data_IF_747154300919
#
_entry.id   IF_747154300919
#
_cell.length_a   1.000
_cell.length_b   1.000
_cell.length_c   1.000
_cell.angle_alpha   90.00
_cell.angle_beta   90.00
_cell.angle_gamma   90.00
#
_symmetry.space_group_name_H-M   'P 1'
#
loop_
_entity.id
_entity.type
_entity.pdbx_description
1 polymer ?
#
# COMPACT_ATOMS: atom_id res chain seq x y z
N UNK A 1 18.62 -25.38 -10.94
CA UNK A 1 17.43 -24.99 -10.86
C UNK A 1 17.41 -23.30 -10.59
N UNK A 2 16.46 -23.18 -11.99
CA UNK A 2 16.02 -21.13 -12.44
C UNK A 2 15.72 -20.93 -10.95
N UNK A 3 16.51 -19.42 -10.80
CA UNK A 3 16.22 -18.62 -9.86
C UNK A 3 14.87 -18.21 -9.41
N UNK A 4 14.04 -18.93 -9.90
CA UNK A 4 12.31 -18.02 -10.18
C UNK A 4 11.41 -18.92 -9.63
N UNK A 5 11.89 -19.92 -8.69
CA UNK A 5 11.14 -21.20 -7.73
C UNK A 5 10.92 -20.65 -6.76
N UNK A 6 11.54 -19.74 -5.87
CA UNK A 6 11.07 -19.74 -4.53
C UNK A 6 10.07 -18.42 -4.39
N UNK A 7 8.85 -18.97 -3.71
CA UNK A 7 8.07 -18.27 -3.28
C UNK A 7 7.50 -17.64 -1.72
N UNK A 8 7.31 -16.53 -1.35
CA UNK A 8 6.90 -16.51 0.16
C UNK A 8 5.41 -16.15 -0.16
N UNK A 9 4.64 -15.95 1.22
CA UNK A 9 3.65 -15.34 1.41
C UNK A 9 4.42 -14.03 1.94
N UNK A 10 3.24 -12.55 1.45
CA UNK A 10 3.48 -11.33 2.12
C UNK A 10 4.14 -11.34 3.50
N UNK A 11 3.55 -11.69 4.63
CA UNK A 11 3.89 -11.73 5.42
C UNK A 11 5.25 -12.34 6.00
N UNK A 12 5.83 -13.55 5.80
CA UNK A 12 7.10 -14.08 5.63
C UNK A 12 8.03 -13.35 4.84
N UNK A 13 7.97 -12.43 3.79
CA UNK A 13 8.10 -11.29 2.98
C UNK A 13 8.60 -10.40 3.73
N UNK A 14 7.24 -9.73 4.50
CA UNK A 14 7.87 -8.27 5.80
C UNK A 14 8.76 -8.92 6.22
N UNK A 15 8.23 -10.04 7.13
CA UNK A 15 9.45 -10.93 8.41
C UNK A 15 10.74 -10.40 7.72
N UNK A 16 11.10 -11.49 6.41
CA UNK A 16 12.58 -11.41 6.15
C UNK A 16 13.44 -10.29 5.78
N UNK A 17 12.66 -9.40 5.42
CA UNK A 17 12.86 -7.89 5.29
C UNK A 17 13.60 -7.58 6.44
N UNK A 18 12.44 -7.48 7.37
CA UNK A 18 12.84 -7.08 8.37
C UNK A 18 14.02 -7.92 9.61
N UNK A 19 14.12 -9.22 9.56
CA UNK A 19 15.29 -9.95 9.66
C UNK A 19 16.57 -9.29 8.86
N UNK A 20 17.07 -9.09 7.66
CA UNK A 20 17.60 -8.80 6.56
C UNK A 20 18.70 -7.54 7.24
N UNK A 21 17.55 -6.41 7.95
CA UNK A 21 18.13 -4.69 8.16
C UNK A 21 18.43 -5.42 9.17
N UNK A 22 17.39 -5.82 10.36
CA UNK A 22 17.91 -5.41 11.87
C UNK A 22 19.17 -6.37 11.40
N UNK A 23 19.75 -7.57 11.00
CA UNK A 23 21.25 -8.19 11.15
C UNK A 23 21.54 -7.34 10.18
N UNK A 24 21.99 -6.64 9.45
CA UNK A 24 23.06 -5.78 8.91
C UNK A 24 23.49 -4.79 9.95
N UNK A 25 21.96 -3.78 10.59
CA UNK A 25 22.90 -2.95 10.83
C UNK A 25 22.10 -2.83 12.96
N UNK A 26 22.75 -2.72 13.94
CA UNK A 26 22.70 -2.64 15.01
C UNK A 26 21.59 -1.84 15.78
N UNK A 27 21.44 -1.27 14.90
CA UNK A 27 20.87 0.74 15.35
C UNK A 27 19.60 -0.01 14.85
N UNK A 28 18.50 -1.12 13.55
CA UNK A 28 17.69 -1.07 13.40
C UNK A 28 16.93 -2.18 14.65
N UNK A 29 15.66 -1.56 14.84
CA UNK A 29 15.12 -1.56 16.36
C UNK A 29 13.18 -1.50 15.68
N UNK A 30 12.98 -3.19 15.72
CA UNK A 30 11.51 -2.77 15.60
C UNK A 30 10.70 -3.29 16.73
N UNK A 31 9.85 -1.97 16.50
CA UNK A 31 8.72 -2.13 18.27
C UNK A 31 7.22 -1.76 17.58
N UNK A 32 6.23 -1.98 18.67
CA UNK A 32 4.64 -1.50 18.67
C UNK A 32 4.00 -2.75 19.41
N UNK A 33 2.75 -2.36 19.52
CA UNK A 33 1.99 -3.06 19.70
C UNK A 33 1.69 -4.45 19.59
N UNK A 34 1.82 -5.65 20.57
CA UNK A 34 2.07 -7.09 20.21
C UNK A 34 3.38 -7.87 18.86
N UNK A 35 4.00 -6.70 19.06
CA UNK A 35 5.18 -6.96 18.19
C UNK A 35 6.18 -8.68 18.79
N UNK A 36 5.85 -8.44 20.26
CA UNK A 36 6.57 -9.66 20.97
C UNK A 36 5.77 -10.79 21.23
N UNK A 37 4.41 -10.78 21.02
CA UNK A 37 3.60 -11.55 20.91
C UNK A 37 3.86 -13.02 20.14
N UNK A 38 3.74 -14.17 20.85
CA UNK A 38 4.37 -15.27 20.06
C UNK A 38 3.79 -15.88 18.28
N UNK A 39 3.16 -15.46 18.13
CA UNK A 39 2.15 -15.25 17.02
C UNK A 39 2.53 -14.00 15.90
N UNK A 40 3.75 -12.76 16.85
CA UNK A 40 3.80 -12.27 16.04
C UNK A 40 2.66 -11.23 15.52
N UNK A 41 3.00 -9.81 14.95
CA UNK A 41 1.44 -8.89 14.43
C UNK A 41 1.42 -9.63 13.00
N UNK A 42 0.24 -10.37 13.03
CA UNK A 42 -0.40 -11.33 12.24
C UNK A 42 0.53 -12.42 11.15
N UNK A 43 1.90 -12.83 12.10
CA UNK A 43 3.12 -13.10 11.81
C UNK A 43 4.09 -12.47 11.25
N UNK A 44 4.26 -11.24 11.09
CA UNK A 44 5.39 -10.67 10.45
C UNK A 44 6.64 -10.03 11.41
N UNK A 45 6.62 -10.66 12.77
CA UNK A 45 7.11 -9.96 13.59
C UNK A 45 7.46 -11.80 14.28
N UNK A 46 7.21 -12.41 13.65
CA UNK A 46 7.16 -13.88 14.02
C UNK A 46 8.60 -14.14 14.73
N UNK A 47 9.14 -14.55 15.99
CA UNK A 47 10.46 -15.26 15.95
C UNK A 47 11.76 -14.25 16.06
N UNK A 48 11.38 -12.64 15.73
CA UNK A 48 12.36 -11.64 15.87
C UNK A 48 12.78 -11.50 16.88
N UNK A 49 11.72 -11.12 18.10
CA UNK A 49 12.19 -11.17 19.59
C UNK A 49 13.23 -12.23 20.06
N UNK A 50 13.05 -13.26 19.80
CA UNK A 50 14.01 -14.54 20.20
C UNK A 50 15.01 -14.41 19.39
N UNK A 51 15.17 -13.74 18.07
CA UNK A 51 16.65 -13.36 17.51
C UNK A 51 17.44 -12.37 18.00
N UNK A 52 17.02 -11.21 18.24
CA UNK A 52 17.71 -9.96 18.17
C UNK A 52 17.82 -9.65 19.42
N UNK A 53 16.97 -9.72 20.51
CA UNK A 53 16.19 -10.08 22.24
C UNK A 53 15.32 -8.71 22.19
N UNK A 54 15.05 -8.59 23.17
CA UNK A 54 14.02 -7.71 23.71
C UNK A 54 14.71 -6.30 23.82
N UNK A 55 15.55 -6.20 23.86
CA UNK A 55 15.91 -4.74 23.91
C UNK A 55 16.09 -4.02 22.11
N UNK A 56 16.29 -4.90 21.28
CA UNK A 56 16.07 -4.71 20.20
C UNK A 56 14.57 -4.90 18.98
N UNK A 57 14.01 -5.61 19.48
CA UNK A 57 12.29 -6.26 19.48
C UNK A 57 11.41 -6.58 20.44
N UNK A 58 10.54 -5.60 20.41
CA UNK A 58 9.99 -5.60 21.73
C UNK A 58 8.19 -5.18 21.62
N UNK A 59 7.47 -5.34 21.92
CA UNK A 59 6.22 -4.68 22.39
C UNK A 59 5.90 -3.35 23.58
N UNK A 60 4.98 -3.27 23.15
CA UNK A 60 4.56 -1.57 23.41
C UNK A 60 2.93 -1.38 24.04
N UNK A 61 2.99 -0.02 25.08
CA UNK A 61 1.76 0.15 25.72
C UNK A 61 1.04 0.77 24.04
N UNK A 62 -0.63 0.26 24.22
CA UNK A 62 -1.41 1.11 23.33
C UNK A 62 -1.26 2.62 23.08
N UNK A 63 -0.60 3.32 22.83
CA UNK A 63 -0.17 4.39 22.83
C UNK A 63 0.08 5.38 21.97
N UNK A 64 -0.59 5.63 20.99
CA UNK A 64 -0.08 5.81 18.94
C UNK A 64 0.89 7.45 19.15
N UNK A 65 0.22 8.34 19.69
CA UNK A 65 1.43 9.71 20.12
C UNK A 65 2.46 9.13 20.48
N UNK A 66 2.57 8.67 22.39
CA UNK A 66 3.87 8.57 22.43
C UNK A 66 4.65 7.53 22.18
N UNK A 67 4.20 6.34 21.53
CA UNK A 67 5.32 5.36 20.99
C UNK A 67 5.70 6.12 19.55
N UNK A 68 4.90 6.74 18.79
CA UNK A 68 5.31 7.11 18.01
C UNK A 68 5.99 8.13 18.02
N UNK A 69 6.35 9.09 18.75
CA UNK A 69 6.71 10.09 19.88
C UNK A 69 8.32 9.44 19.91
N UNK A 70 8.50 8.41 20.77
CA UNK A 70 9.75 8.00 21.32
C UNK A 70 10.46 7.31 19.69
N UNK A 71 9.56 6.96 18.71
CA UNK A 71 10.30 6.38 17.50
C UNK A 71 11.32 7.48 16.72
N UNK A 72 10.48 8.79 17.06
CA UNK A 72 11.06 9.90 16.60
C UNK A 72 12.28 10.71 17.10
N UNK A 73 12.22 10.41 18.40
CA UNK A 73 13.67 10.72 19.23
C UNK A 73 14.63 9.69 19.00
N UNK A 74 14.43 8.30 18.93
CA UNK A 74 14.72 6.99 18.55
C UNK A 74 15.95 7.37 17.37
N UNK A 75 15.05 8.03 16.34
CA UNK A 75 15.52 8.02 14.63
C UNK A 75 16.70 9.68 15.23
N UNK A 76 16.52 10.73 16.06
CA UNK A 76 17.11 11.30 16.40
C UNK A 76 18.41 11.05 17.20
N UNK A 77 18.23 9.99 17.79
CA UNK A 77 19.66 9.36 18.50
C UNK A 77 20.32 8.67 17.78
N UNK A 78 20.17 8.40 16.40
CA UNK A 78 20.36 7.79 15.41
C UNK A 78 20.33 6.38 15.35
N UNK A 79 19.25 5.80 16.30
CA UNK A 79 18.79 4.63 15.55
C UNK A 79 17.38 4.41 14.26
N UNK A 80 17.28 3.70 13.67
CA UNK A 80 16.24 3.23 12.56
C UNK A 80 15.15 2.46 12.87
N UNK A 81 14.01 3.23 13.74
CA UNK A 81 13.21 2.54 14.53
C UNK A 81 11.96 2.18 13.41
N UNK A 82 12.09 0.52 13.32
CA UNK A 82 10.36 0.46 12.28
C UNK A 82 9.57 0.37 13.62
N UNK A 83 8.48 1.11 13.59
CA UNK A 83 7.69 1.28 14.52
C UNK A 83 6.23 0.60 13.87
N UNK A 84 5.57 0.00 14.23
CA UNK A 84 4.76 -0.93 13.62
C UNK A 84 3.45 -0.09 14.29
N UNK A 85 2.46 0.39 13.77
CA UNK A 85 1.15 0.97 13.86
C UNK A 85 0.08 -0.30 13.26
N UNK A 86 -1.11 -0.82 14.68
CA UNK A 86 -1.77 -1.99 14.10
C UNK A 86 -3.23 -1.36 13.84
N UNK A 87 -3.31 -0.04 13.15
CA UNK A 87 -4.39 0.71 12.52
C UNK A 87 -4.19 1.75 12.08
N UNK A 88 -4.23 2.32 10.73
CA UNK A 88 -3.70 3.40 10.20
C UNK A 88 -4.90 4.39 10.40
N UNK A 89 -5.81 3.94 11.00
CA UNK A 89 -6.68 4.57 11.96
C UNK A 89 -6.45 5.43 12.78
N UNK A 90 -5.84 4.90 13.72
CA UNK A 90 -5.11 5.76 14.84
C UNK A 90 -3.33 6.38 14.57
N UNK A 91 -3.81 6.55 13.22
CA UNK A 91 -2.55 7.68 13.26
C UNK A 91 -3.14 8.83 12.96
N UNK A 92 -3.98 8.82 13.14
CA UNK A 92 -4.36 10.16 13.75
C UNK A 92 -4.63 10.67 14.67
N UNK A 93 -3.73 9.71 15.98
CA UNK A 93 -3.62 10.12 17.52
C UNK A 93 -1.84 10.96 17.40
N UNK A 94 -1.05 10.26 16.36
CA UNK A 94 0.28 10.40 16.59
C UNK A 94 0.65 11.50 14.71
N UNK A 95 -0.50 12.12 14.28
CA UNK A 95 -0.17 13.08 13.52
C UNK A 95 1.31 14.13 13.39
N UNK A 96 0.66 14.87 14.61
CA UNK A 96 1.51 16.17 14.68
C UNK A 96 3.36 15.56 15.03
N UNK A 97 3.13 13.94 15.75
CA UNK A 97 5.23 13.67 15.73
C UNK A 97 5.23 12.90 14.31
N UNK A 98 4.36 12.85 13.20
CA UNK A 98 4.40 12.52 11.74
C UNK A 98 4.97 13.79 11.06
N UNK A 99 3.89 14.30 11.03
CA UNK A 99 3.53 15.61 10.14
C UNK A 99 4.70 17.01 10.52
N UNK A 100 4.19 17.38 12.10
CA UNK A 100 4.93 18.74 12.53
C UNK A 100 6.32 18.21 12.88
N UNK A 101 6.79 16.64 13.28
CA UNK A 101 8.16 16.72 13.94
C UNK A 101 8.87 15.90 12.68
N UNK A 102 8.31 14.25 12.57
CA UNK A 102 9.34 13.63 11.86
C UNK A 102 9.80 14.03 10.32
N UNK A 103 8.55 15.01 9.71
CA UNK A 103 8.69 15.44 7.97
C UNK A 103 9.39 16.60 8.12
N UNK A 104 9.59 17.29 8.97
CA UNK A 104 10.60 18.96 9.20
C UNK A 104 11.40 18.64 9.65
N UNK A 105 12.34 17.56 10.20
CA UNK A 105 13.47 17.57 11.07
C UNK A 105 14.42 17.94 9.94
N UNK A 106 14.35 17.49 8.99
CA UNK A 106 15.47 18.00 8.13
C UNK A 106 15.45 19.30 7.42
N UNK A 107 14.41 19.84 6.96
CA UNK A 107 14.12 21.19 6.55
C UNK A 107 14.00 21.92 7.53
N UNK A 108 14.38 22.18 9.17
CA UNK A 108 14.00 22.33 10.08
C UNK A 108 15.41 22.61 10.75
N UNK A 109 16.24 21.81 10.01
CA UNK A 109 17.69 21.62 10.69
C UNK A 109 18.64 22.65 10.05
N UNK A 110 18.19 22.69 8.13
CA UNK A 110 19.38 23.09 7.81
C UNK A 110 19.91 21.67 6.81
N UNK A 111 19.19 20.76 6.71
CA UNK A 111 19.96 19.70 6.19
C UNK A 111 20.88 18.84 7.26
N UNK A 112 20.83 19.24 8.67
CA UNK A 112 21.65 18.55 9.30
C UNK A 112 21.51 17.20 10.12
N UNK A 113 19.79 17.55 10.64
CA UNK A 113 19.17 16.24 11.26
C UNK A 113 18.70 15.26 10.25
N UNK A 114 18.36 14.26 10.34
CA UNK A 114 17.20 13.66 9.46
C UNK A 114 16.48 12.48 10.37
N UNK A 115 15.25 12.11 10.05
CA UNK A 115 14.45 11.45 10.94
C UNK A 115 14.06 9.78 10.50
N UNK A 116 15.47 8.76 10.33
CA UNK A 116 15.15 7.71 9.50
C UNK A 116 13.98 6.89 10.09
N UNK A 117 12.82 6.94 9.73
CA UNK A 117 11.96 6.42 10.51
C UNK A 117 10.71 5.33 9.61
N UNK A 118 10.60 3.81 9.60
CA UNK A 118 10.13 3.33 9.22
C UNK A 118 8.62 3.34 10.24
N UNK A 119 7.23 3.62 9.69
CA UNK A 119 6.36 3.19 10.12
C UNK A 119 4.92 2.35 9.38
N UNK A 120 5.22 1.29 9.74
CA UNK A 120 4.01 0.37 9.06
C UNK A 120 2.62 0.29 9.55
N UNK A 121 1.45 0.59 9.04
CA UNK A 121 0.69 0.78 9.00
C UNK A 121 -0.34 0.10 8.37
N UNK A 122 -0.61 -0.61 8.73
CA UNK A 122 -2.41 -1.62 8.74
C UNK A 122 -3.72 -0.96 7.88
N UNK A 123 -4.29 -1.27 6.92
CA UNK A 123 -5.48 -0.92 6.33
C UNK A 123 -6.19 -2.47 5.78
N UNK A 124 -7.60 -1.99 5.55
CA UNK A 124 -8.36 -3.35 4.53
C UNK A 124 -9.44 -3.82 5.77
N UNK A 125 -10.38 -4.41 5.26
CA UNK A 125 -11.39 -5.24 5.58
C UNK A 125 -10.95 -6.22 6.22
N UNK A 126 -11.81 -6.63 7.49
CA UNK A 126 -11.94 -8.13 7.94
C UNK A 126 -13.21 -8.17 9.47
N UNK A 127 -13.47 -9.24 9.20
CA UNK A 127 -15.12 -9.25 10.34
C UNK A 127 -15.22 -8.86 10.73
N UNK A 128 -16.38 -7.70 9.74
CA UNK A 128 -17.20 -6.28 10.11
C UNK A 128 -16.13 -5.21 11.00
N UNK A 129 -15.04 -5.32 10.99
CA UNK A 129 -14.50 -4.18 11.50
C UNK A 129 -15.11 -2.71 11.44
N UNK A 130 -15.94 -2.18 10.93
CA UNK A 130 -17.17 -1.03 10.95
C UNK A 130 -15.68 -0.51 10.74
N UNK A 131 -16.42 1.30 11.06
CA UNK A 131 -16.05 2.52 10.40
C UNK A 131 -15.10 3.13 11.00
N UNK A 132 -14.11 2.25 12.17
CA UNK A 132 -13.17 2.29 12.88
C UNK A 132 -12.03 1.87 12.82
N UNK A 133 -12.20 1.26 11.79
CA UNK A 133 -10.62 -0.20 11.88
C UNK A 133 -10.55 -0.61 10.42
N UNK A 134 -11.41 0.40 9.47
CA UNK A 134 -10.76 0.09 8.23
C UNK A 134 -10.19 1.28 7.23
N UNK A 135 -10.49 2.45 7.54
CA UNK A 135 -10.32 3.03 7.30
C UNK A 135 -8.41 3.31 6.48
N UNK A 136 -8.65 4.08 5.49
CA UNK A 136 -7.33 4.22 4.78
C UNK A 136 -6.85 5.61 4.92
N UNK A 137 -5.91 6.00 5.70
CA UNK A 137 -6.10 7.40 5.73
C UNK A 137 -4.59 7.98 4.79
N UNK A 138 -4.08 7.28 4.43
CA UNK A 138 -3.01 7.75 3.61
C UNK A 138 -3.05 8.70 2.82
N UNK A 139 -4.00 9.22 2.43
CA UNK A 139 -4.28 10.81 1.34
C UNK A 139 -3.81 11.45 2.25
N UNK A 140 -4.04 11.36 3.73
CA UNK A 140 -3.69 12.34 4.62
C UNK A 140 -1.74 13.14 4.78
N UNK A 141 -1.52 11.82 4.65
CA UNK A 141 0.02 12.23 4.39
C UNK A 141 1.19 11.97 3.18
N UNK A 142 -0.53 11.72 1.90
CA UNK A 142 0.43 11.89 0.54
C UNK A 142 0.77 13.64 0.41
N UNK A 143 -0.19 14.74 0.56
CA UNK A 143 0.12 16.17 0.91
C UNK A 143 1.39 16.62 1.51
N UNK A 144 2.24 15.69 2.46
CA UNK A 144 3.08 16.51 3.62
C UNK A 144 4.31 16.64 3.14
N UNK A 145 5.07 17.70 2.58
CA UNK A 145 6.78 17.70 2.27
C UNK A 145 7.53 16.95 3.10
N UNK A 146 8.32 15.83 2.68
CA UNK A 146 9.30 14.98 3.85
C UNK A 146 8.72 14.00 4.41
N UNK A 147 7.63 12.97 4.07
CA UNK A 147 7.09 11.51 4.36
C UNK A 147 7.18 10.91 2.89
N UNK A 148 7.83 9.63 2.87
CA UNK A 148 7.78 8.92 1.70
C UNK A 148 6.62 8.01 2.08
N UNK A 149 5.97 7.60 0.93
CA UNK A 149 4.95 6.57 1.10
C UNK A 149 4.85 5.46 0.08
N UNK A 150 4.89 3.98 0.60
CA UNK A 150 4.69 3.19 -0.58
C UNK A 150 3.53 2.09 0.17
N UNK A 151 2.45 1.38 -0.98
CA UNK A 151 1.52 0.38 -0.65
C UNK A 151 1.53 -0.72 -1.67
N UNK A 152 2.67 -1.16 -1.36
CA UNK A 152 2.76 -2.85 -1.66
C UNK A 152 1.77 -3.41 -2.02
N UNK A 153 1.98 -4.15 -3.32
CA UNK A 153 0.88 -5.03 -3.50
C UNK A 153 1.32 -6.91 -3.70
N UNK A 154 2.44 -6.98 -4.01
CA UNK A 154 3.09 -8.03 -3.68
C UNK A 154 3.94 -8.51 -2.74
N UNK A 155 4.36 -9.70 -2.46
CA UNK A 155 5.38 -10.09 -1.50
C UNK A 155 6.96 -9.80 -2.03
N UNK A 156 7.31 -9.06 -3.43
CA UNK A 156 8.40 -9.06 -3.54
C UNK A 156 8.37 -7.42 -3.25
N UNK A 157 7.53 -6.57 -3.73
CA UNK A 157 7.20 -5.11 -3.27
C UNK A 157 7.33 -4.88 -1.74
N UNK A 158 6.32 -5.57 -1.02
CA UNK A 158 6.75 -5.85 0.55
C UNK A 158 7.97 -5.66 0.94
N UNK A 159 8.49 -6.98 0.53
CA UNK A 159 10.36 -6.85 1.35
C UNK A 159 10.91 -5.59 0.27
N UNK A 160 11.30 -5.43 -1.15
CA UNK A 160 11.90 -4.46 -1.11
C UNK A 160 11.44 -3.04 -1.08
N UNK A 161 10.38 -2.78 -0.55
CA UNK A 161 10.21 -1.38 -0.41
C UNK A 161 10.15 -1.49 1.36
N UNK A 162 10.21 -2.12 2.40
CA UNK A 162 10.86 -2.39 3.35
C UNK A 162 12.34 -1.97 3.42
N UNK A 163 13.07 -3.08 3.25
CA UNK A 163 14.40 -2.85 2.85
C UNK A 163 14.62 -1.75 2.34
N UNK A 164 14.22 -0.49 1.57
CA UNK A 164 14.73 0.43 1.09
C UNK A 164 14.09 1.28 2.07
N UNK A 165 12.82 0.98 2.71
CA UNK A 165 12.42 2.14 3.64
C UNK A 165 13.46 2.24 4.85
N UNK A 166 13.62 0.89 5.61
CA UNK A 166 14.86 1.24 6.70
C UNK A 166 16.33 1.94 6.32
N UNK A 167 16.49 2.16 5.19
CA UNK A 167 17.92 2.59 4.87
C UNK A 167 17.57 4.08 4.13
N UNK A 168 16.27 4.86 4.15
CA UNK A 168 16.24 6.00 3.84
C UNK A 168 16.24 6.88 4.96
N UNK A 169 16.89 7.98 4.91
CA UNK A 169 17.16 8.99 5.84
C UNK A 169 15.91 9.55 6.38
N UNK A 170 15.35 9.63 5.65
CA UNK A 170 13.70 10.03 6.08
C UNK A 170 12.20 9.23 6.42
N UNK A 171 11.41 9.67 7.07
CA UNK A 171 10.35 9.04 7.32
C UNK A 171 9.55 8.29 5.90
N UNK A 172 8.90 6.97 6.46
CA UNK A 172 8.59 5.85 5.47
C UNK A 172 7.33 5.84 6.28
N UNK A 173 6.13 6.12 5.67
CA UNK A 173 4.83 4.98 5.76
C UNK A 173 5.01 3.83 5.01
N UNK A 174 4.73 2.66 5.29
CA UNK A 174 4.29 1.70 4.45
C UNK A 174 2.95 1.50 4.93
N UNK A 175 2.22 1.45 3.95
CA UNK A 175 0.58 0.81 4.02
C UNK A 175 0.47 -0.39 3.50
N UNK A 176 0.17 -1.89 4.60
CA UNK A 176 -0.10 -2.69 4.40
C UNK A 176 -1.94 -2.81 4.02
N UNK A 177 -2.03 -4.30 3.44
CA UNK A 177 -3.30 -4.28 3.64
C UNK A 177 -3.34 -5.85 3.70
N UNK A 178 -4.30 -5.62 4.99
CA UNK A 178 -4.76 -7.34 5.45
C UNK A 178 -5.06 -8.32 4.59
N UNK A 179 -5.73 -8.37 3.84
CA UNK A 179 -6.58 -8.92 1.95
C UNK A 179 -5.23 -9.90 1.42
N UNK A 180 -3.86 -8.77 1.76
CA UNK A 180 -2.61 -8.95 1.02
C UNK A 180 -1.47 -10.04 1.72
N UNK A 181 -2.12 -10.62 2.85
CA UNK A 181 -1.11 -11.15 4.04
C UNK A 181 -0.77 -12.97 3.84
N UNK A 182 -1.84 -13.07 2.78
CA UNK A 182 -1.48 -14.94 2.55
C UNK A 182 -1.56 -14.97 1.02
N UNK A 183 -1.01 -13.60 0.22
CA UNK A 183 -0.96 -13.68 -1.30
C UNK A 183 0.47 -14.05 -1.49
N UNK A 184 0.94 -14.84 -2.22
CA UNK A 184 2.21 -16.04 -2.84
C UNK A 184 2.37 -15.38 -3.96
N UNK A 185 3.74 -15.07 -3.81
CA UNK A 185 4.56 -14.31 -4.87
C UNK A 185 5.85 -15.13 -4.96
N UNK A 186 6.73 -14.68 -6.15
CA UNK A 186 8.45 -14.97 -6.02
C UNK A 186 9.08 -13.66 -5.03
N UNK A 187 10.04 -14.15 -4.90
CA UNK A 187 10.51 -13.43 -3.83
C UNK A 187 12.04 -13.57 -4.11
N UNK A 188 13.18 -12.96 -4.02
CA UNK A 188 14.79 -13.07 -4.68
C UNK A 188 15.51 -13.86 -3.16
N UNK A 189 15.99 -14.85 -3.01
CA UNK A 189 17.16 -14.61 -1.47
C UNK A 189 17.88 -13.67 -1.57
N UNK A 190 18.10 -12.89 -0.18
CA UNK A 190 19.73 -11.66 -0.11
C UNK A 190 18.40 -10.36 -0.29
N UNK A 191 18.88 -9.25 -0.12
CA UNK A 191 18.12 -8.28 0.05
C UNK A 191 17.78 -7.95 -1.53
N UNK A 192 16.93 -7.31 -1.06
CA UNK A 192 15.87 -6.55 -2.48
C UNK A 192 15.46 -5.14 -2.48
N UNK A 193 15.79 -4.05 -3.49
CA UNK A 193 15.37 -3.19 -2.85
C UNK A 193 14.50 -2.23 -4.21
N UNK A 194 13.08 -1.95 -3.85
CA UNK A 194 12.23 -1.08 -4.34
C UNK A 194 12.07 0.25 -4.21
N UNK A 195 13.01 0.81 -5.73
CA UNK A 195 12.89 2.54 -5.03
C UNK A 195 12.04 3.29 -5.41
N UNK A 196 11.47 4.43 -4.61
CA UNK A 196 10.53 5.40 -4.78
C UNK A 196 10.82 5.68 -6.39
N UNK A 197 9.14 5.78 -6.59
CA UNK A 197 9.28 6.48 -8.16
C UNK A 197 9.06 5.88 -9.15
N UNK A 198 9.05 4.43 -8.97
CA UNK A 198 8.82 3.44 -10.03
C UNK A 198 7.44 2.18 -10.22
N UNK A 199 6.67 2.89 -10.94
CA UNK A 199 5.42 1.93 -10.93
C UNK A 199 5.67 0.74 -12.00
N UNK A 200 5.11 -0.24 -12.10
CA UNK A 200 4.93 -1.76 -12.63
C UNK A 200 4.37 -2.11 -13.25
N UNK A 201 4.18 -2.39 -14.55
CA UNK A 201 3.13 -2.80 -15.67
C UNK A 201 2.96 -4.26 -15.48
N UNK A 202 2.35 -4.21 -15.26
CA UNK A 202 1.70 -5.53 -14.48
C UNK A 202 0.95 -6.68 -15.13
N UNK A 203 -0.06 -6.38 -16.15
CA UNK A 203 -0.51 -6.55 -17.29
C UNK A 203 -0.07 -5.21 -18.67
N UNK A 204 0.24 -5.81 -19.97
CA UNK A 204 -0.12 -5.30 -21.01
C UNK A 204 -0.84 -4.85 -21.63
N UNK A 205 -1.85 -4.08 -22.27
CA UNK A 205 -2.97 -3.89 -22.70
C UNK A 205 -3.19 -2.17 -23.88
N UNK A 206 -4.38 -2.16 -24.38
CA UNK A 206 -3.98 -0.90 -25.07
C UNK A 206 -5.34 -0.27 -25.27
N UNK A 207 -6.68 -0.62 -24.90
CA UNK A 207 -7.95 -0.19 -25.27
C UNK A 207 -8.57 0.98 -23.94
N UNK A 208 -7.63 0.65 -22.57
CA UNK A 208 -7.64 1.20 -21.21
C UNK A 208 -6.78 0.96 -20.11
N UNK A 209 -6.41 1.95 -19.68
CA UNK A 209 -5.25 2.06 -18.49
C UNK A 209 -6.20 1.66 -17.15
N UNK A 210 -5.89 0.44 -16.34
CA UNK A 210 -6.10 0.23 -14.91
C UNK A 210 -5.19 0.80 -14.09
N UNK A 211 -5.21 2.02 -12.68
CA UNK A 211 -4.00 2.09 -11.94
C UNK A 211 -4.51 1.68 -11.00
N UNK A 212 -4.07 0.37 -9.97
CA UNK A 212 -4.93 -0.42 -8.64
C UNK A 212 -3.86 0.14 -7.52
N UNK A 213 -4.38 0.66 -6.69
CA UNK A 213 -3.51 0.91 -5.47
C UNK A 213 -3.41 -0.55 -4.15
N UNK A 214 -2.52 -0.87 -3.36
CA UNK A 214 -2.61 -1.78 -2.97
C UNK A 214 -3.33 -2.73 -3.22
N UNK A 215 -4.51 -3.26 -2.18
CA UNK A 215 -5.21 -4.52 -2.71
C UNK A 215 -6.04 -4.34 -4.36
N UNK A 216 -6.29 -3.18 -4.09
CA UNK A 216 -7.34 -2.63 -5.56
C UNK A 216 -6.34 -3.05 -6.95
N UNK A 217 -4.51 -3.22 -6.48
CA UNK A 217 -4.00 -4.45 -7.88
C UNK A 217 -4.53 -5.58 -8.21
N UNK A 218 -4.64 -6.12 -7.52
CA UNK A 218 -5.24 -7.35 -7.50
C UNK A 218 -7.02 -7.73 -7.98
N UNK A 219 -7.95 -6.59 -7.82
CA UNK A 219 -8.63 -6.28 -8.08
C UNK A 219 -8.93 -5.98 -9.46
N UNK A 220 -7.82 -5.17 -10.02
CA UNK A 220 -7.26 -4.49 -11.48
C UNK A 220 -7.43 -6.13 -12.35
N UNK A 221 -5.95 -6.60 -11.49
CA UNK A 221 -5.69 -8.05 -12.22
C UNK A 221 -7.03 -8.74 -12.38
N UNK A 222 -7.72 -9.36 -11.91
CA UNK A 222 -9.00 -9.69 -11.99
C UNK A 222 -9.89 -8.84 -12.60
N UNK A 223 -10.21 -8.01 -13.05
CA UNK A 223 -11.08 -6.78 -13.68
C UNK A 223 -10.56 -7.04 -15.18
N UNK A 224 -9.01 -7.80 -15.47
CA UNK A 224 -8.45 -7.75 -16.41
C UNK A 224 -9.01 -9.13 -17.40
N UNK A 225 -8.97 -9.85 -16.76
CA UNK A 225 -9.71 -11.03 -17.13
C UNK A 225 -10.92 -11.05 -17.54
N UNK A 226 -11.84 -10.49 -16.98
CA UNK A 226 -13.13 -10.58 -17.33
C UNK A 226 -13.39 -9.22 -18.71
N UNK A 227 -12.25 -8.62 -18.85
CA UNK A 227 -12.49 -7.14 -19.69
C UNK A 227 -12.15 -8.63 -20.96
N UNK A 228 -10.92 -9.11 -21.03
CA UNK A 228 -10.50 -10.21 -21.97
C UNK A 228 -11.53 -10.88 -22.19
N UNK A 229 -12.52 -11.49 -21.74
CA UNK A 229 -13.44 -12.29 -22.44
C UNK A 229 -14.32 -11.72 -23.54
N UNK A 230 -14.79 -10.51 -23.43
CA UNK A 230 -15.28 -9.43 -24.14
C UNK A 230 -14.37 -8.37 -25.43
N UNK A 231 -12.95 -8.93 -25.25
CA UNK A 231 -12.09 -8.28 -26.58
C UNK A 231 -11.56 -7.04 -25.75
N UNK A 232 -11.89 -6.37 -24.68
CA UNK A 232 -11.26 -5.20 -24.12
C UNK A 232 -9.81 -5.69 -23.46
N UNK A 233 -8.60 -4.95 -24.23
CA UNK A 233 -7.05 -4.80 -23.87
C UNK A 233 -6.95 -3.79 -22.64
N UNK A 234 -6.70 -4.37 -21.56
CA UNK A 234 -6.27 -3.69 -20.61
C UNK A 234 -4.73 -3.73 -20.10
N UNK A 235 -4.26 -2.41 -19.85
CA UNK A 235 -3.29 -2.02 -19.35
C UNK A 235 -3.27 -1.93 -17.96
N UNK A 236 -2.46 -3.05 -17.03
CA UNK A 236 -3.14 -2.68 -15.38
C UNK A 236 -1.29 -2.12 -14.89
N UNK A 237 -1.57 -1.10 -14.02
CA UNK A 237 -0.41 -0.51 -13.63
C UNK A 237 -0.38 -0.99 -11.74
N UNK A 238 0.39 -0.87 -11.05
CA UNK A 238 0.93 -0.48 -9.81
C UNK A 238 1.89 0.38 -9.44
N UNK A 239 1.79 1.18 -9.45
CA UNK A 239 1.94 2.52 -8.52
C UNK A 239 3.10 2.62 -7.66
N UNK A 240 2.78 1.52 -6.64
CA UNK A 240 3.88 0.46 -5.50
C UNK A 240 4.05 1.78 -4.50
N UNK A 241 4.66 3.08 -5.06
CA UNK A 241 4.54 4.30 -4.34
C UNK A 241 3.82 5.43 -4.45
N UNK A 242 3.31 5.88 -3.20
CA UNK A 242 1.98 6.84 -3.86
C UNK A 242 3.09 8.18 -3.38
N UNK A 243 4.04 8.70 -2.91
CA UNK A 243 4.60 9.34 -2.41
C UNK A 243 6.50 9.33 -2.54
N UNK A 244 7.28 9.41 -3.77
CA UNK A 244 6.61 9.94 -4.78
C UNK A 244 6.15 9.16 -5.75
N UNK A 245 5.54 9.94 -6.48
CA UNK A 245 4.50 8.92 -7.61
C UNK A 245 5.46 8.87 -8.76
N UNK A 246 5.62 7.44 -9.46
CA UNK A 246 5.70 7.69 -11.02
C UNK A 246 4.63 7.89 -11.89
N UNK A 247 4.34 9.34 -12.24
CA UNK A 247 3.57 9.45 -13.35
C UNK A 247 3.67 9.62 -14.48
N UNK A 248 5.32 9.00 -15.00
CA UNK A 248 5.86 9.26 -16.53
C UNK A 248 5.34 7.91 -16.90
N UNK A 249 5.65 6.57 -16.03
CA UNK A 249 4.96 5.29 -16.70
C UNK A 249 3.56 5.54 -17.00
N UNK A 250 2.89 6.26 -15.38
CA UNK A 250 1.19 6.24 -16.21
C UNK A 250 0.69 7.01 -16.61
N UNK A 251 1.49 8.20 -17.12
CA UNK A 251 1.10 8.90 -18.60
C UNK A 251 1.59 8.26 -19.89
N UNK A 252 2.53 7.62 -19.87
CA UNK A 252 2.78 6.72 -21.32
C UNK A 252 1.79 6.04 -21.45
N UNK A 253 0.72 4.83 -20.22
CA UNK A 253 0.03 3.98 -20.55
C UNK A 253 -0.89 4.85 -21.05
N UNK A 254 -1.56 6.15 -20.45
CA UNK A 254 -3.04 6.69 -20.67
C UNK A 254 -3.11 7.36 -21.70
N UNK A 255 -0.82 8.00 -22.76
CA UNK A 255 -0.80 8.49 -23.96
C UNK A 255 -1.58 7.44 -24.89
N UNK A 256 -1.44 6.07 -24.90
CA UNK A 256 -1.72 5.13 -25.52
C UNK A 256 -3.15 4.65 -25.80
N UNK A 257 -3.69 4.64 -24.10
CA UNK A 257 -5.23 4.13 -24.28
C UNK A 257 -6.12 5.01 -24.23
N UNK A 258 -5.80 6.04 -23.91
CA UNK A 258 -6.54 7.33 -23.97
C UNK A 258 -7.73 7.41 -22.52
N UNK A 259 -7.51 6.25 -21.78
CA UNK A 259 -8.70 6.25 -20.85
C UNK A 259 -8.41 5.76 -19.54
N UNK A 260 -8.81 5.92 -18.78
CA UNK A 260 -7.73 6.01 -17.29
C UNK A 260 -8.93 5.49 -16.46
N UNK A 261 -8.62 4.75 -15.72
CA UNK A 261 -9.69 4.02 -13.93
C UNK A 261 -8.62 4.04 -13.00
N UNK A 262 -8.55 4.83 -11.74
CA UNK A 262 -7.74 4.58 -10.95
C UNK A 262 -8.68 4.32 -9.74
N UNK A 263 -8.27 2.77 -9.53
CA UNK A 263 -9.18 2.58 -8.10
C UNK A 263 -8.06 2.34 -7.10
N UNK A 264 -8.51 3.09 -5.84
CA UNK A 264 -7.96 3.48 -4.70
C UNK A 264 -8.67 2.53 -3.64
N UNK A 265 -7.99 2.32 -2.52
CA UNK A 265 -8.50 1.65 -1.18
C UNK A 265 -8.56 2.88 -0.46
N UNK A 266 -9.09 3.97 -0.85
CA UNK A 266 -9.28 5.37 -0.15
C UNK A 266 -10.97 5.93 -0.14
N UNK A 267 -11.32 6.72 -0.08
CA UNK A 267 -12.77 7.85 -0.15
C UNK A 267 -11.50 8.37 -1.76
N UNK A 268 -13.20 8.46 -2.80
CA UNK A 268 -12.34 9.00 -4.23
C UNK A 268 -12.13 10.69 -3.77
N UNK A 269 -12.89 11.27 -3.12
CA UNK A 269 -12.94 12.94 -2.48
C UNK A 269 -11.72 12.93 -1.89
N UNK A 270 -10.43 13.59 -2.49
CA UNK A 270 -8.89 13.89 -2.28
C UNK A 270 -8.03 12.72 -1.85
N UNK A 271 -8.40 11.74 -2.40
CA UNK A 271 -8.09 10.18 -1.98
C UNK A 271 -6.80 10.37 -3.69
N UNK A 272 -5.61 9.50 -3.68
CA UNK A 272 -4.81 9.29 -4.66
C UNK A 272 -4.79 8.99 -5.72
N UNK A 273 -6.43 8.82 -6.60
CA UNK A 273 -6.93 8.93 -7.57
C UNK A 273 -6.95 10.60 -7.83
N UNK A 274 -7.26 11.26 -7.04
CA UNK A 274 -7.90 12.62 -7.49
C UNK A 274 -6.24 13.20 -7.42
N UNK A 275 -5.43 12.63 -7.31
CA UNK A 275 -3.97 13.67 -7.59
C UNK A 275 -3.40 13.08 -8.87
N UNK A 276 -3.87 11.61 -8.65
CA UNK A 276 -2.85 11.50 -10.44
C UNK A 276 -3.87 11.65 -11.78
N UNK A 277 -5.06 11.82 -11.31
CA UNK A 277 -6.02 12.41 -12.02
C UNK A 277 -5.63 13.94 -13.07
N UNK A 278 -5.85 14.77 -11.50
CA UNK A 278 -5.17 16.29 -11.71
C UNK A 278 -4.07 16.27 -12.77
N UNK A 279 -2.54 15.52 -11.89
CA UNK A 279 -0.99 15.91 -12.40
C UNK A 279 -1.35 15.40 -13.84
N UNK A 280 -2.21 14.48 -14.53
CA UNK A 280 -1.57 13.88 -15.56
C UNK A 280 -2.69 14.87 -16.19
N UNK A 281 -3.71 15.71 -16.09
CA UNK A 281 -4.33 16.76 -17.03
C UNK A 281 -3.67 17.66 -17.10
N UNK A 282 -2.48 17.98 -16.01
CA UNK A 282 -2.01 19.28 -16.10
C UNK A 282 -1.11 19.09 -17.01
N UNK A 283 -0.07 17.68 -17.23
CA UNK A 283 0.69 16.72 -18.14
C UNK A 283 0.19 16.79 -19.50
N UNK A 284 -0.82 16.46 -19.51
CA UNK A 284 -1.09 15.94 -20.93
C UNK A 284 -2.57 16.76 -21.75
N UNK A 285 -2.52 18.10 -21.37
CA UNK A 285 -2.73 18.87 -21.96
C UNK A 285 -3.33 19.15 -23.55
N UNK A 286 -2.12 18.55 -24.37
CA UNK A 286 -2.31 18.11 -25.67
C UNK A 286 -3.18 17.48 -26.51
N UNK A 287 -3.80 16.66 -25.51
CA UNK A 287 -4.25 15.42 -25.98
C UNK A 287 -6.21 15.19 -25.57
N UNK A 288 -6.99 14.49 -25.71
CA UNK A 288 -7.95 14.08 -25.53
C UNK A 288 -7.86 13.33 -24.82
N UNK A 289 -8.58 12.78 -23.84
CA UNK A 289 -8.51 11.21 -23.12
C UNK A 289 -9.34 11.74 -21.87
N UNK A 290 -10.10 10.36 -21.47
CA UNK A 290 -11.23 10.28 -20.14
C UNK A 290 -10.38 9.65 -19.21
N UNK A 291 -11.20 10.27 -17.59
CA UNK A 291 -10.87 9.33 -16.74
C UNK A 291 -12.06 9.05 -15.24
N UNK A 292 -11.86 7.89 -14.96
CA UNK A 292 -12.56 7.61 -13.73
C UNK A 292 -11.87 7.25 -13.00
N UNK A 293 -12.22 7.45 -11.45
CA UNK A 293 -11.95 7.12 -10.05
C UNK A 293 -12.94 6.64 -9.43
N UNK A 294 -12.12 4.92 -8.56
CA UNK A 294 -12.96 4.16 -7.96
C UNK A 294 -12.53 4.23 -6.13
N UNK A 295 -13.19 4.43 -5.38
CA UNK A 295 -12.43 3.76 -4.34
C UNK A 295 -13.87 3.41 -3.30
N UNK A 296 -13.40 4.00 -1.77
CA UNK A 296 -15.11 3.72 -0.66
C UNK A 296 -16.14 4.15 -1.13
N UNK A 297 -17.47 3.30 -0.86
CA UNK A 297 -18.62 4.03 -1.03
C UNK A 297 -18.58 5.65 0.01
N UNK A 298 -19.27 6.76 -0.35
CA UNK A 298 -19.19 7.82 0.15
C UNK A 298 -19.79 8.05 1.46
N UNK A 299 -19.52 6.73 2.64
CA UNK A 299 -20.13 6.50 3.51
C UNK A 299 -18.36 5.84 4.92
N UNK A 300 -18.48 5.65 6.30
CA UNK A 300 -18.16 5.04 6.83
C UNK A 300 -18.58 3.76 6.33
N UNK A 301 -17.33 2.69 6.73
CA UNK A 301 -17.53 1.16 6.03
C UNK A 301 -18.81 0.71 7.31
N UNK A 302 -19.50 -0.77 6.37
CA UNK A 302 -20.31 -0.63 7.74
C UNK A 302 -19.52 -2.28 8.16
N UNK A 303 -20.22 -2.66 9.39
CA UNK A 303 -20.06 -3.79 9.83
C UNK A 303 -20.71 -5.18 9.22
N UNK A 304 -21.67 -4.77 8.81
CA UNK A 304 -22.47 -5.86 7.84
C UNK A 304 -21.94 -6.09 7.07
N UNK A 305 -21.82 -7.91 7.12
CA UNK A 305 -20.87 -8.27 5.41
C UNK A 305 -22.06 -7.75 4.40
N UNK A 306 -23.52 -7.77 3.97
CA UNK A 306 -24.12 -7.53 2.72
C UNK A 306 -23.40 -6.34 2.47
N UNK A 307 -23.59 -5.34 3.60
CA UNK A 307 -22.97 -4.15 2.84
C UNK A 307 -21.95 -3.22 2.91
N UNK A 308 -20.89 -4.46 3.63
CA UNK A 308 -19.82 -3.98 3.43
C UNK A 308 -19.16 -4.35 2.10
N UNK A 309 -19.89 -5.28 1.17
CA UNK A 309 -19.14 -6.04 -0.16
C UNK A 309 -19.87 -4.74 -0.74
N UNK A 310 -20.86 -3.57 -0.44
CA UNK A 310 -20.96 -2.41 -1.51
C UNK A 310 -20.26 -1.32 -1.03
N UNK A 311 -18.98 -1.18 -0.32
CA UNK A 311 -18.22 -0.22 0.36
C UNK A 311 -17.19 -0.15 -0.44
N UNK A 312 -16.49 -1.13 -1.27
CA UNK A 312 -15.50 -1.61 -1.63
C UNK A 312 -15.73 -1.50 -3.25
N UNK A 313 -14.73 -1.11 -4.25
CA UNK A 313 -14.48 -1.75 -5.40
C UNK A 313 -13.82 -2.91 -5.42
N UNK A 314 -14.73 -3.64 -6.27
CA UNK A 314 -14.14 -4.96 -6.74
C UNK A 314 -14.10 -5.43 -8.25
N UNK A 315 -13.81 -6.06 -8.57
CA UNK A 315 -13.43 -6.73 -9.85
C UNK A 315 -13.89 -6.83 -10.80
N UNK A 316 -15.71 -7.04 -10.41
CA UNK A 316 -16.96 -7.29 -11.40
C UNK A 316 -17.11 -5.46 -11.83
N UNK A 317 -17.63 -4.62 -10.82
CA UNK A 317 -17.45 -3.09 -10.86
C UNK A 317 -16.21 -2.81 -11.62
N UNK A 318 -14.90 -2.83 -11.14
CA UNK A 318 -14.04 -2.63 -12.05
C UNK A 318 -14.00 -2.22 -13.81
N UNK A 319 -14.53 -3.52 -14.16
CA UNK A 319 -14.44 -4.39 -15.35
C UNK A 319 -15.92 -3.74 -15.66
N UNK A 320 -17.10 -3.67 -15.12
CA UNK A 320 -18.18 -2.89 -15.57
C UNK A 320 -17.50 -1.18 -15.97
N UNK A 321 -17.15 -0.71 -15.07
CA UNK A 321 -16.66 1.06 -15.84
C UNK A 321 -16.05 0.84 -16.57
N UNK A 322 -14.64 0.30 -16.93
CA UNK A 322 -13.74 -0.22 -17.97
C UNK A 322 -14.50 -0.05 -19.27
N UNK A 323 -15.40 -1.44 -19.18
CA UNK A 323 -16.35 -1.92 -20.74
C UNK A 323 -17.25 -0.29 -21.31
N UNK A 324 -17.86 0.34 -19.91
CA UNK A 324 -18.75 1.86 -20.18
C UNK A 324 -17.81 2.83 -20.76
N UNK A 325 -16.32 2.96 -20.27
CA UNK A 325 -15.31 4.20 -20.38
C UNK A 325 -14.83 3.75 -21.95
N UNK A 326 -14.71 2.42 -22.40
CA UNK A 326 -14.38 2.04 -23.73
C UNK A 326 -15.62 2.03 -24.89
N UNK A 327 -16.58 1.62 -24.26
CA UNK A 327 -17.38 1.60 -25.22
C UNK A 327 -18.19 2.87 -25.74
N UNK A 328 -18.17 3.85 -24.44
CA UNK A 328 -18.62 4.98 -24.53
C UNK A 328 -20.12 5.35 -24.16
N UNK A 329 -20.47 4.20 -23.59
CA UNK A 329 -21.95 4.27 -23.18
C UNK A 329 -22.08 3.42 -21.62
N UNK A 330 -23.13 3.93 -21.05
CA UNK A 330 -23.38 2.46 -19.74
C UNK A 330 -24.28 1.47 -20.34
N UNK A 331 -23.99 0.62 -20.41
CA UNK A 331 -24.83 -1.09 -20.85
C UNK A 331 -25.03 -1.61 -20.00
N UNK A 332 -24.79 -1.16 -18.74
CA UNK A 332 -25.63 -2.05 -17.70
C UNK A 332 -24.62 -3.29 -17.69
N UNK A 333 -23.71 -3.73 -18.02
CA UNK A 333 -23.16 -4.74 -18.55
C UNK A 333 -22.25 -5.12 -16.89
N UNK A 334 -22.76 -6.29 -16.57
CA UNK A 334 -21.60 -6.86 -14.70
C UNK A 334 -21.32 -7.85 -15.26
N UNK A 335 -20.43 -8.30 -14.94
CA UNK A 335 -19.50 -10.29 -15.35
C UNK A 335 -20.06 -10.86 -14.54
N UNK A 336 -20.38 -11.60 -15.20
CA UNK A 336 -20.66 -12.78 -13.99
C UNK A 336 -19.73 -13.27 -13.16
N UNK A 337 -19.90 -14.11 -11.91
CA UNK A 337 -19.05 -13.94 -10.93
C UNK A 337 -17.79 -15.20 -10.86
N UNK A 338 -17.26 -15.22 -11.30
CA UNK A 338 -15.85 -16.12 -11.60
C UNK A 338 -15.41 -17.21 -10.37
N UNK A 339 -15.84 -18.04 -10.11
CA UNK A 339 -15.52 -18.65 -8.36
C UNK A 339 -13.74 -18.38 -8.05
N UNK A 340 -13.00 -18.81 -9.61
CA UNK A 340 -11.21 -18.25 -9.44
C UNK A 340 -11.23 -17.17 -8.88
N UNK A 341 -11.98 -16.34 -9.58
CA UNK A 341 -11.60 -14.96 -9.64
C UNK A 341 -12.43 -13.89 -8.16
N UNK A 342 -12.38 -14.64 -7.37
CA UNK A 342 -13.11 -14.58 -5.92
C UNK A 342 -12.29 -14.27 -5.45
N UNK A 343 -12.46 -12.80 -4.38
CA UNK A 343 -11.61 -12.65 -3.45
C UNK A 343 -11.31 -13.52 -2.13
N UNK A 344 -10.09 -14.24 -2.13
CA UNK A 344 -9.77 -14.82 -1.17
C UNK A 344 -10.27 -14.06 0.55
N UNK A 345 -11.38 -14.43 1.53
CA UNK A 345 -11.26 -13.76 2.74
C UNK A 345 -10.36 -14.34 4.03
N UNK A 346 -10.20 -13.18 4.79
CA UNK A 346 -8.96 -13.14 5.55
C UNK A 346 -9.63 -13.83 6.37
N UNK A 347 -8.95 -15.29 6.82
CA UNK A 347 -9.32 -16.22 7.91
C UNK A 347 -8.64 -16.03 9.35
N UNK A 348 -8.23 -15.41 9.46
CA UNK A 348 -6.73 -14.77 10.80
C UNK A 348 -5.91 -15.15 10.45
N UNK A 349 -4.84 -15.44 11.41
CA UNK A 349 -5.12 -15.56 12.83
C UNK A 349 -5.22 -14.23 13.73
N UNK A 350 -6.10 -14.46 14.68
CA UNK A 350 -7.22 -13.40 15.76
C UNK A 350 -5.74 -13.31 16.85
#
# INVERSE_FOLDING_TARGET
MSTNDRKLNYVDAIREATEIEMARDEKVVMFGLDVDDPKGTFGTTKGLTEKFGANRCFGTPLAEDAMTGVAVGMSLAGYRPIHNHYRMDFSALAMNQLINVAAKTHAMSGGVQNAPLVVRMLIGKSWGNGAQHTQSLYPLFMNIPGIKICAPSTPYDAKGCLEYAVRDNNPVIIVEHRMLYYSTGYVPEGELLVEPGQARVTATGKDVTLVGISYQQLECMRAQNYLADIGISAEVIDPIWLNPLDLDTIEKSVRKTKKLIVVDNAWTQCGAGAEIVASLQERMGDISWQAKRMGFAPTPCPTTPTLEDHFYPNAQNIAAAANDLVKGSAQGWIPELKEELKSVEFKGPF
#
